data_IF_196603749526
#
_entry.id   IF_196603749526
#
_cell.length_a   1.000
_cell.length_b   1.000
_cell.length_c   1.000
_cell.angle_alpha   90.00
_cell.angle_beta   90.00
_cell.angle_gamma   90.00
#
_symmetry.space_group_name_H-M   'P 1'
#
loop_
_entity.id
_entity.type
_entity.pdbx_description
1 polymer ?
#
# COMPACT_ATOMS: atom_id res chain seq x y z
N UNK A 1 26.05 9.12 2.62
CA UNK A 1 25.32 9.27 1.66
C UNK A 1 24.08 8.30 1.93
N UNK A 2 24.30 7.13 1.62
CA UNK A 2 23.66 5.79 1.29
C UNK A 2 22.48 5.54 2.37
N UNK A 3 22.83 6.05 4.10
CA UNK A 3 21.95 6.34 5.22
C UNK A 3 20.73 7.04 4.73
N UNK A 4 21.12 8.63 4.00
CA UNK A 4 20.03 9.56 3.49
C UNK A 4 19.81 9.13 2.96
N UNK A 5 19.84 7.97 1.83
CA UNK A 5 19.06 7.77 0.73
C UNK A 5 18.22 6.66 1.17
N UNK A 6 18.97 5.44 2.14
CA UNK A 6 17.90 4.73 3.01
C UNK A 6 16.64 5.35 3.95
N UNK A 7 17.02 6.49 4.34
CA UNK A 7 16.14 6.77 5.00
C UNK A 7 15.35 7.55 3.93
N UNK A 8 15.27 8.39 2.94
CA UNK A 8 14.57 8.81 1.88
C UNK A 8 13.93 7.70 1.34
N UNK A 9 14.32 6.61 1.51
CA UNK A 9 13.57 5.84 0.11
C UNK A 9 12.62 4.84 1.18
N UNK A 10 13.11 4.72 3.04
CA UNK A 10 12.15 4.45 3.85
C UNK A 10 10.72 5.52 3.99
N UNK A 11 11.09 6.25 3.89
CA UNK A 11 10.03 7.75 3.72
C UNK A 11 8.89 7.32 2.77
N UNK A 12 9.46 7.20 1.75
CA UNK A 12 9.11 7.07 0.35
C UNK A 12 7.77 6.13 0.31
N UNK A 13 8.73 4.85 0.36
CA UNK A 13 7.85 3.48 0.64
C UNK A 13 7.04 3.40 1.74
N UNK A 14 6.92 3.65 2.82
CA UNK A 14 6.36 4.27 3.69
C UNK A 14 4.44 5.29 3.71
N UNK A 15 5.30 6.07 3.00
CA UNK A 15 3.94 7.04 1.78
C UNK A 15 3.10 5.77 0.90
N UNK A 16 4.49 5.30 0.18
CA UNK A 16 3.47 4.28 -1.25
C UNK A 16 2.66 3.36 -0.25
N UNK A 17 3.14 3.11 0.83
CA UNK A 17 2.20 1.60 1.81
C UNK A 17 1.17 2.03 2.19
N UNK A 18 1.30 3.54 2.95
CA UNK A 18 -0.27 4.10 3.13
C UNK A 18 -1.06 4.75 2.64
N UNK A 19 -0.85 4.91 1.34
CA UNK A 19 -1.57 4.84 0.09
C UNK A 19 -1.95 3.89 -0.41
N UNK A 20 -1.47 2.92 -0.42
CA UNK A 20 -1.84 1.39 -0.70
C UNK A 20 -3.11 0.99 -0.07
N UNK A 21 -2.86 1.31 1.70
CA UNK A 21 -3.89 1.27 2.65
C UNK A 21 -5.48 1.52 2.63
N UNK A 22 -4.94 3.01 2.00
CA UNK A 22 -6.25 3.51 1.69
C UNK A 22 -7.09 3.96 0.75
N UNK A 23 -6.28 3.31 -0.25
CA UNK A 23 -7.01 2.69 -1.49
C UNK A 23 -7.60 0.82 -1.36
N UNK A 24 -7.09 0.29 -0.53
CA UNK A 24 -7.61 -0.69 -0.08
C UNK A 24 -8.70 -0.83 0.30
N UNK A 25 -9.08 -0.04 1.93
CA UNK A 25 -9.78 0.48 2.49
C UNK A 25 -11.26 1.12 1.56
N UNK A 26 -10.71 1.86 0.73
CA UNK A 26 -11.92 2.13 0.05
C UNK A 26 -12.60 1.65 -0.90
N UNK A 27 -11.39 0.27 -1.68
CA UNK A 27 -11.93 -0.15 -2.72
C UNK A 27 -13.11 -1.50 -2.14
N UNK A 28 -12.83 -1.80 -0.41
CA UNK A 28 -13.53 -2.73 0.18
C UNK A 28 -14.77 -1.71 0.92
N UNK A 29 -14.51 -0.38 0.81
CA UNK A 29 -16.26 -0.13 1.16
C UNK A 29 -16.91 -0.23 -0.50
N UNK A 30 -16.28 0.30 -1.59
CA UNK A 30 -16.41 -0.15 -2.99
C UNK A 30 -17.26 -1.50 -2.80
N UNK A 31 -16.70 -2.30 -3.19
CA UNK A 31 -17.02 -4.13 -3.31
C UNK A 31 -18.30 -4.32 -2.45
N UNK A 32 -18.19 -3.75 -0.58
CA UNK A 32 -19.23 -4.02 -0.13
C UNK A 32 -20.48 -2.75 -0.24
N UNK A 33 -20.44 -1.80 -1.49
CA UNK A 33 -21.28 -0.87 -1.60
C UNK A 33 -23.11 -1.78 -2.10
N UNK A 34 -23.59 -1.44 -1.53
CA UNK A 34 -24.80 -2.21 -2.54
C UNK A 34 -25.86 -1.45 -3.20
N UNK A 35 -25.61 -0.34 -3.86
CA UNK A 35 -25.95 0.75 -4.68
C UNK A 35 -24.94 0.61 -5.98
N UNK A 36 -23.63 0.42 -5.53
CA UNK A 36 -22.70 0.47 -6.83
C UNK A 36 -22.89 -1.29 -7.80
N UNK A 37 -22.84 -0.88 -8.86
CA UNK A 37 -22.84 -2.24 -9.75
C UNK A 37 -21.99 -3.79 -9.48
N UNK A 38 -22.60 -4.77 -9.73
CA UNK A 38 -21.72 -6.23 -9.87
C UNK A 38 -20.67 -5.89 -10.48
N UNK A 39 -20.49 -5.56 -11.51
CA UNK A 39 -18.92 -5.36 -11.99
C UNK A 39 -17.79 -4.37 -11.28
N UNK A 40 -18.71 -3.37 -10.51
CA UNK A 40 -17.91 -2.47 -10.35
C UNK A 40 -17.08 -2.55 -8.60
N UNK A 41 -18.20 -3.45 -7.90
CA UNK A 41 -17.79 -4.18 -6.83
C UNK A 41 -17.09 -5.09 -6.57
N UNK A 42 -17.06 -6.17 -7.91
CA UNK A 42 -15.63 -7.45 -8.43
C UNK A 42 -14.71 -6.88 -8.83
N UNK A 43 -14.49 -5.13 -9.38
CA UNK A 43 -12.97 -4.83 -9.64
C UNK A 43 -13.13 -3.78 -8.40
N UNK A 44 -13.43 -3.58 -7.52
CA UNK A 44 -13.43 -2.98 -6.33
C UNK A 44 -12.70 -3.98 -5.55
N UNK A 45 -13.15 -5.12 -5.15
CA UNK A 45 -12.42 -6.47 -4.74
C UNK A 45 -11.33 -6.85 -5.24
N UNK A 46 -11.06 -7.08 -6.42
CA UNK A 46 -9.92 -7.11 -7.26
C UNK A 46 -8.90 -6.19 -6.73
N UNK A 47 -9.13 -5.35 -6.73
CA UNK A 47 -8.13 -3.83 -6.79
C UNK A 47 -7.91 -3.80 -5.03
N UNK A 48 -8.79 -3.97 -4.14
CA UNK A 48 -8.50 -4.26 -3.00
C UNK A 48 -7.24 -5.41 -2.43
N UNK A 49 -7.51 -6.41 -3.46
CA UNK A 49 -6.18 -7.81 -3.25
C UNK A 49 -5.19 -7.09 -3.45
N UNK A 50 -5.01 -6.39 -4.61
CA UNK A 50 -3.67 -6.22 -5.41
C UNK A 50 -3.17 -4.85 -4.50
N UNK A 51 -4.01 -3.50 -3.86
CA UNK A 51 -3.37 -2.89 -3.08
C UNK A 51 -2.93 -3.84 -1.76
N UNK A 52 -3.67 -4.06 -1.25
CA UNK A 52 -3.16 -5.28 0.15
C UNK A 52 -1.75 -5.94 -0.54
N UNK A 53 -1.55 -6.41 -1.55
CA UNK A 53 -0.33 -6.65 -2.03
C UNK A 53 1.27 -5.79 -2.07
N UNK A 54 0.49 -5.10 -3.08
CA UNK A 54 1.44 -3.06 -2.84
C UNK A 54 1.41 -2.93 -1.16
N UNK A 55 0.22 -2.88 -0.46
CA UNK A 55 0.96 -2.45 1.02
C UNK A 55 1.70 -3.39 1.59
N UNK A 56 1.92 -4.27 1.44
CA UNK A 56 2.50 -5.29 2.37
C UNK A 56 4.45 -5.34 1.65
N UNK A 57 4.52 -5.01 0.43
CA UNK A 57 5.80 -5.13 -0.20
C UNK A 57 6.26 -3.49 -0.20
N UNK A 58 5.24 -2.51 0.31
CA UNK A 58 5.80 -1.14 0.48
C UNK A 58 6.57 -1.23 1.75
N UNK A 59 5.79 -1.86 2.96
CA UNK A 59 6.16 -2.05 4.32
C UNK A 59 7.11 -2.35 4.40
N UNK A 60 7.40 -3.89 3.87
CA UNK A 60 8.77 -4.52 3.73
C UNK A 60 9.75 -4.06 3.29
N UNK A 61 9.64 -2.79 1.88
CA UNK A 61 10.72 -2.49 1.52
C UNK A 61 10.93 -1.48 2.15
N UNK A 62 10.37 -0.95 3.04
CA UNK A 62 10.52 0.26 4.36
C UNK A 62 11.11 -0.32 5.30
N UNK A 63 10.70 -1.43 5.59
CA UNK A 63 11.36 -2.18 7.11
C UNK A 63 12.83 -2.09 6.54
N UNK A 64 13.36 -2.74 5.59
CA UNK A 64 14.60 -3.22 4.70
C UNK A 64 15.59 -1.74 4.81
N UNK A 65 14.40 -1.16 4.54
CA UNK A 65 15.50 0.88 4.19
C UNK A 65 15.71 1.18 5.59
N UNK A 66 14.79 1.15 6.26
CA UNK A 66 15.27 1.54 8.02
C UNK A 66 16.01 1.04 8.66
N UNK A 67 16.46 -0.55 8.76
CA UNK A 67 17.22 -1.27 8.86
C UNK A 67 18.76 -0.92 8.17
N UNK A 68 18.83 -0.98 6.78
CA UNK A 68 19.82 -0.94 6.49
C UNK A 68 20.37 0.99 6.61
N UNK A 69 19.46 1.65 7.00
CA UNK A 69 20.15 2.93 7.75
C UNK A 69 20.49 2.95 8.85
N UNK A 70 20.37 2.19 9.94
CA UNK A 70 20.81 2.05 11.29
C UNK A 70 22.76 1.43 11.41
N UNK A 71 22.62 0.64 10.03
CA UNK A 71 24.40 0.10 9.81
C UNK A 71 24.86 1.18 8.95
#
# INVERSE_FOLDING_TARGET
>A
METVKNAANYVSETIQGTGATAQKETNKNVAKDSDASLGTRAEAAKDAVVNKKDETVHDTKADTHKEAAKH
#
